data_IF_943940452367
#
_entry.id   IF_943940452367
#
_cell.length_a   1.000
_cell.length_b   1.000
_cell.length_c   1.000
_cell.angle_alpha   90.00
_cell.angle_beta   90.00
_cell.angle_gamma   90.00
#
_symmetry.space_group_name_H-M   'P 1'
#
loop_
_entity.id
_entity.type
_entity.pdbx_description
1 polymer ?
#
# COMPACT_ATOMS: atom_id res chain seq x y z
N UNK A 1 2.98 6.85 3.17
CA UNK A 1 3.52 6.24 1.60
C UNK A 1 3.47 4.76 1.84
N UNK A 2 2.93 3.92 0.93
CA UNK A 2 2.33 2.76 0.70
C UNK A 2 3.28 1.73 -0.10
N UNK A 3 3.81 2.48 -1.24
CA UNK A 3 4.54 1.64 -2.12
C UNK A 3 6.14 1.18 -2.06
N UNK A 4 6.97 2.09 -1.58
CA UNK A 4 7.95 1.88 -0.92
C UNK A 4 9.27 2.21 -1.97
N UNK A 5 8.11 2.76 -3.38
CA UNK A 5 9.12 3.38 -4.35
C UNK A 5 10.14 4.68 -3.48
N UNK A 6 11.68 4.56 -4.00
CA UNK A 6 12.23 5.92 -2.97
C UNK A 6 11.89 7.58 -3.53
N UNK A 7 11.48 7.01 -4.81
CA UNK A 7 10.87 8.25 -5.25
C UNK A 7 9.28 8.87 -4.63
N UNK A 8 8.61 7.73 -4.30
CA UNK A 8 7.48 8.40 -3.88
C UNK A 8 7.58 8.65 -2.29
N UNK A 9 8.35 8.19 -1.30
CA UNK A 9 9.21 8.46 -0.11
C UNK A 9 9.42 9.57 -0.13
N UNK A 10 10.69 10.02 -1.10
CA UNK A 10 10.97 11.42 -1.27
C UNK A 10 9.97 12.67 -1.79
N UNK A 11 9.18 11.95 -2.35
CA UNK A 11 7.84 12.80 -2.85
C UNK A 11 6.96 13.26 -1.28
N UNK A 12 7.06 12.12 -0.23
CA UNK A 12 5.84 12.60 0.92
C UNK A 12 6.45 13.29 1.96
N UNK A 13 7.93 12.88 1.77
CA UNK A 13 8.61 14.24 2.80
C UNK A 13 8.90 15.22 2.24
N UNK A 14 8.81 15.61 1.31
CA UNK A 14 9.42 16.89 0.18
C UNK A 14 8.01 17.53 0.45
N UNK A 15 6.89 16.83 -0.10
CA UNK A 15 5.42 17.25 -0.24
C UNK A 15 4.79 17.67 1.05
N UNK A 16 4.86 17.31 1.96
CA UNK A 16 4.02 17.49 3.39
C UNK A 16 4.13 18.52 4.08
N UNK A 17 3.00 19.31 4.55
CA UNK A 17 3.35 21.04 5.02
C UNK A 17 4.51 20.53 6.83
N UNK A 18 4.69 21.34 6.72
CA UNK A 18 5.04 21.59 8.38
C UNK A 18 4.02 21.00 9.56
N UNK A 19 4.43 21.07 10.49
CA UNK A 19 3.50 20.16 11.24
C UNK A 19 2.75 18.62 10.80
N UNK A 20 2.99 18.38 9.40
CA UNK A 20 2.41 17.59 8.98
C UNK A 20 2.91 15.70 9.62
N UNK A 21 2.07 15.17 9.10
CA UNK A 21 2.42 13.18 9.80
C UNK A 21 2.75 12.68 7.89
N UNK A 22 3.42 11.92 8.17
CA UNK A 22 3.94 10.71 7.26
C UNK A 22 3.94 9.75 7.71
N UNK A 23 2.83 8.53 7.35
CA UNK A 23 3.30 7.12 7.53
C UNK A 23 3.66 6.21 6.64
N UNK A 24 4.87 5.28 7.01
CA UNK A 24 5.77 5.09 6.12
C UNK A 24 5.17 3.52 6.64
N UNK A 25 4.44 2.61 5.58
CA UNK A 25 4.29 1.41 5.16
C UNK A 25 4.82 0.79 4.14
N UNK A 26 5.09 0.87 3.21
CA UNK A 26 6.00 0.70 1.71
C UNK A 26 7.60 0.45 2.35
N UNK A 27 8.02 -1.00 1.92
CA UNK A 27 8.98 -1.64 2.38
C UNK A 27 9.87 -1.18 1.11
N UNK A 28 11.15 -0.14 1.31
CA UNK A 28 11.96 0.15 0.23
C UNK A 28 12.86 -1.14 -0.35
N UNK A 29 13.12 -1.30 -1.07
CA UNK A 29 13.93 -2.80 -1.96
C UNK A 29 15.44 -2.47 -1.59
N UNK A 30 15.84 -1.11 -1.50
CA UNK A 30 17.43 -0.94 -0.96
C UNK A 30 17.43 0.68 0.22
N UNK A 31 18.38 0.60 0.97
CA UNK A 31 18.37 1.89 1.87
C UNK A 31 18.73 3.15 1.17
N UNK A 32 17.45 4.00 1.47
CA UNK A 32 17.19 5.59 1.27
C UNK A 32 17.79 6.08 2.07
N UNK A 33 18.24 8.06 0.89
CA UNK A 33 18.72 8.73 2.02
C UNK A 33 17.22 9.90 2.10
N UNK A 34 17.32 10.33 3.31
CA UNK A 34 16.60 11.10 3.91
C UNK A 34 17.54 12.48 4.40
N UNK A 35 17.35 13.44 3.94
CA UNK A 35 17.74 14.71 4.79
C UNK A 35 16.96 15.10 6.12
N UNK A 36 17.87 14.54 7.00
CA UNK A 36 16.91 14.61 8.79
C UNK A 36 16.67 16.32 8.78
N UNK A 37 17.36 16.90 8.68
CA UNK A 37 17.06 18.60 8.66
C UNK A 37 16.06 19.34 8.01
N UNK A 38 16.05 18.91 6.57
CA UNK A 38 15.20 19.41 6.03
C UNK A 38 13.84 18.75 5.64
N UNK A 39 13.83 17.71 6.07
CA UNK A 39 12.97 16.69 5.40
C UNK A 39 11.93 16.38 6.69
N UNK A 40 12.81 16.31 8.05
CA UNK A 40 12.07 16.32 9.08
C UNK A 40 12.11 17.81 10.31
N UNK A 41 13.14 17.92 10.73
CA UNK A 41 13.30 18.70 12.02
C UNK A 41 12.88 20.15 11.55
N UNK A 42 13.07 20.69 10.44
CA UNK A 42 12.71 21.92 9.88
C UNK A 42 11.35 22.21 9.69
N UNK A 43 11.18 20.86 9.37
CA UNK A 43 9.30 20.96 9.36
C UNK A 43 8.19 20.56 10.45
N UNK A 44 8.99 20.00 11.14
CA UNK A 44 7.95 19.69 12.45
C UNK A 44 7.77 18.33 12.60
N UNK A 45 7.98 17.60 11.37
CA UNK A 45 7.34 16.21 10.74
C UNK A 45 6.89 15.10 12.39
N UNK A 46 6.00 14.50 12.32
CA UNK A 46 5.72 13.07 12.90
C UNK A 46 5.94 12.42 11.83
N UNK A 47 6.82 11.44 11.93
CA UNK A 47 6.64 9.66 11.11
C UNK A 47 5.97 8.63 11.85
N UNK A 48 5.28 7.82 11.50
CA UNK A 48 4.71 7.16 12.29
C UNK A 48 5.84 5.66 11.19
N UNK A 49 6.23 4.70 11.48
CA UNK A 49 6.42 3.37 10.37
C UNK A 49 5.63 2.45 11.07
N UNK A 50 5.17 1.31 9.68
CA UNK A 50 3.85 0.49 10.31
C UNK A 50 4.51 -0.73 9.44
N UNK A 51 4.66 -1.83 10.62
CA UNK A 51 5.01 -2.99 9.84
C UNK A 51 4.19 -4.06 10.44
N UNK A 52 3.56 -4.65 9.35
CA UNK A 52 2.19 -5.82 9.29
C UNK A 52 1.03 -5.68 10.21
N UNK A 53 0.48 -6.07 11.39
CA UNK A 53 -0.47 -5.81 11.41
C UNK A 53 -0.95 -5.80 13.10
N UNK A 54 -1.33 -5.59 13.62
CA UNK A 54 -2.14 -6.11 15.00
C UNK A 54 -3.52 -6.88 14.83
N UNK A 55 -2.67 -8.19 15.30
CA UNK A 55 -3.92 -9.52 14.89
C UNK A 55 -4.93 -9.76 16.09
N UNK A 56 -5.71 -9.58 14.97
CA UNK A 56 -7.20 -9.52 15.23
C UNK A 56 -7.94 -8.15 15.42
N UNK A 57 -7.28 -7.38 16.51
CA UNK A 57 -7.90 -5.87 16.02
C UNK A 57 -8.10 -5.34 15.18
N UNK A 58 -6.98 -5.22 13.82
CA UNK A 58 -6.90 -4.70 12.62
C UNK A 58 -8.25 -5.46 11.64
N UNK A 59 -8.27 -6.88 11.95
CA UNK A 59 -9.24 -7.60 11.41
C UNK A 59 -10.26 -7.55 11.71
N UNK A 60 -10.86 -7.55 12.51
CA UNK A 60 -11.95 -6.61 13.30
C UNK A 60 -12.84 -5.57 12.52
N UNK A 61 -11.65 -4.35 12.82
CA UNK A 61 -11.36 -3.35 12.19
C UNK A 61 -11.85 -2.90 10.44
N UNK A 62 -10.93 -3.91 9.90
CA UNK A 62 -11.30 -3.75 8.54
C UNK A 62 -12.38 -4.42 7.97
N UNK A 63 -12.73 -5.97 9.18
CA UNK A 63 -14.43 -6.47 8.73
C UNK A 63 -15.53 -5.29 8.66
N UNK A 64 -15.38 -4.82 9.77
CA UNK A 64 -16.55 -3.87 9.96
C UNK A 64 -16.58 -2.88 8.92
N UNK A 65 -15.19 -2.16 8.57
CA UNK A 65 -15.48 -1.11 7.15
C UNK A 65 -16.40 -1.19 6.22
N UNK A 66 -15.78 -3.06 6.03
CA UNK A 66 -16.15 -3.53 4.90
C UNK A 66 -17.70 -3.73 4.60
N UNK A 67 -18.04 -4.65 5.58
CA UNK A 67 -19.63 -5.18 6.14
C UNK A 67 -20.66 -3.88 6.04
N UNK A 68 -20.16 -2.63 6.58
CA UNK A 68 -20.73 -1.37 6.54
C UNK A 68 -21.03 -0.95 5.51
N UNK A 69 -20.34 -1.04 4.68
CA UNK A 69 -19.95 -0.66 3.31
C UNK A 69 -19.67 1.28 3.22
N UNK A 70 -18.37 1.24 4.40
CA UNK A 70 -18.09 2.51 4.10
C UNK A 70 -16.60 2.26 3.74
N UNK A 71 -16.48 0.84 3.11
CA UNK A 71 -14.87 1.16 2.45
C UNK A 71 -15.32 0.17 1.13
N UNK A 72 -15.25 0.25 0.22
CA UNK A 72 -15.59 -0.36 -1.35
C UNK A 72 -14.29 -0.70 -1.73
N UNK A 73 -13.94 -1.96 -1.74
CA UNK A 73 -12.46 -2.18 -2.29
C UNK A 73 -12.84 -2.97 -4.07
N UNK A 74 -14.21 -3.75 -4.23
CA UNK A 74 -14.70 -4.09 -5.90
C UNK A 74 -13.60 -3.40 -6.68
N UNK A 75 -14.10 -1.99 -6.68
CA UNK A 75 -13.01 -1.37 -7.72
C UNK A 75 -11.98 -1.39 -8.18
N UNK A 76 -11.51 -1.87 -7.07
CA UNK A 76 -9.85 -2.43 -7.14
C UNK A 76 -9.56 -3.81 -7.79
N UNK A 77 -10.40 -4.52 -8.13
CA UNK A 77 -10.24 -5.35 -8.65
C UNK A 77 -10.64 -5.58 -10.10
N UNK A 78 -9.21 -5.27 -10.80
CA UNK A 78 -9.01 -5.31 -11.88
C UNK A 78 -9.33 -6.26 -13.04
N UNK A 79 -9.36 -7.71 -13.16
CA UNK A 79 -9.28 -8.60 -13.36
C UNK A 79 -9.59 -10.09 -12.42
N UNK A 80 -10.35 -10.97 -12.73
CA UNK A 80 -10.57 -12.39 -12.47
C UNK A 80 -10.45 -13.58 -13.53
N UNK A 81 -9.17 -14.35 -13.03
CA UNK A 81 -8.71 -15.13 -14.05
C UNK A 81 -8.93 -16.28 -13.39
N UNK A 82 -9.19 -17.67 -14.05
CA UNK A 82 -9.87 -18.79 -13.66
C UNK A 82 -8.03 -19.56 -12.97
N UNK A 83 -7.95 -20.43 -12.23
CA UNK A 83 -6.61 -20.81 -11.82
C UNK A 83 -5.64 -21.47 -12.84
N UNK A 84 -5.76 -22.13 -13.53
CA UNK A 84 -5.13 -22.52 -14.88
C UNK A 84 -4.47 -21.38 -15.47
N UNK A 85 -5.09 -19.75 -15.30
CA UNK A 85 -4.47 -18.69 -15.78
C UNK A 85 -3.39 -17.71 -14.96
N UNK A 86 -2.90 -18.54 -14.15
CA UNK A 86 -2.11 -17.77 -12.62
C UNK A 86 -1.29 -17.17 -13.93
N UNK A 87 -0.39 -18.29 -14.60
CA UNK A 87 1.02 -17.41 -15.10
C UNK A 87 0.19 -15.80 -15.86
N UNK A 88 -0.65 -15.65 -16.07
CA UNK A 88 -1.00 -14.69 -17.34
C UNK A 88 -1.43 -13.89 -16.47
N UNK A 89 -1.96 -13.83 -15.22
CA UNK A 89 -2.36 -12.96 -14.01
C UNK A 89 -0.65 -12.51 -13.26
N UNK A 90 0.13 -12.90 -13.11
CA UNK A 90 1.91 -13.02 -13.06
C UNK A 90 2.59 -11.92 -14.09
N UNK A 91 1.84 -12.00 -15.27
CA UNK A 91 2.69 -11.07 -16.62
C UNK A 91 1.72 -9.98 -16.63
N UNK A 92 0.76 -10.11 -16.08
CA UNK A 92 -0.14 -8.95 -16.13
C UNK A 92 -0.05 -8.03 -14.97
N UNK A 93 0.65 -8.01 -13.73
CA UNK A 93 0.83 -7.62 -12.40
C UNK A 93 2.34 -7.12 -12.91
N UNK A 94 3.58 -7.85 -13.66
CA UNK A 94 4.31 -7.43 -13.78
C UNK A 94 4.51 -5.96 -15.55
N UNK A 95 3.61 -5.87 -15.72
CA UNK A 95 3.01 -5.24 -16.98
C UNK A 95 2.79 -4.33 -16.65
N UNK A 96 2.09 -3.98 -14.92
CA UNK A 96 1.51 -2.74 -14.27
C UNK A 96 0.09 -2.29 -14.73
N UNK A 97 -0.28 -3.25 -15.37
CA UNK A 97 -1.64 -2.89 -16.02
C UNK A 97 -2.93 -3.54 -14.93
N UNK A 98 -2.52 -3.87 -14.47
CA UNK A 98 -3.71 -4.56 -13.20
C UNK A 98 -3.27 -3.55 -11.89
N UNK A 99 -4.59 -3.60 -10.89
CA UNK A 99 -4.14 -3.38 -9.99
C UNK A 99 -4.65 -4.71 -8.66
N UNK A 100 -5.45 -5.13 -8.65
CA UNK A 100 -5.97 -6.54 -8.11
C UNK A 100 -6.09 -7.39 -8.78
N UNK A 101 -6.12 -8.55 -9.08
CA UNK A 101 -6.22 -9.89 -9.65
C UNK A 101 -6.56 -10.85 -8.66
N UNK A 102 -8.47 -11.41 -9.01
CA UNK A 102 -8.79 -12.54 -8.14
C UNK A 102 -8.73 -13.54 -9.02
N UNK A 103 -7.73 -14.52 -8.58
CA UNK A 103 -8.25 -15.93 -8.73
C UNK A 103 -9.14 -16.83 -8.11
N UNK A 104 -10.03 -17.50 -9.39
CA UNK A 104 -11.04 -18.34 -8.96
C UNK A 104 -10.73 -19.76 -9.25
N UNK A 105 -10.64 -20.50 -8.37
CA UNK A 105 -10.14 -22.17 -8.50
C UNK A 105 -11.56 -22.14 -8.63
N UNK A 106 -11.69 -23.36 -10.01
CA UNK A 106 -12.71 -24.07 -10.37
C UNK A 106 -13.06 -24.82 -9.71
N UNK A 107 -14.39 -24.62 -9.36
CA UNK A 107 -15.53 -25.40 -8.52
C UNK A 107 -15.82 -26.53 -9.38
N UNK A 108 -15.27 -27.88 -8.92
CA UNK A 108 -15.52 -29.15 -9.65
C UNK A 108 -16.88 -29.83 -8.80
#
# INVERSE_FOLDING_TARGET
EMSGAPASIDAAFKGVRRGGHVNLFGIPPNPIRVDIAEDLIFKNLTVLALNGREIFDTWHKTRELLETGLVDLKPLVSHTLSLDKIMDAFDLLKSGNACKIVIKPDHR
#
